data_IF_081678731315
#
_entry.id   IF_081678731315
#
_cell.length_a   1.000
_cell.length_b   1.000
_cell.length_c   1.000
_cell.angle_alpha   90.00
_cell.angle_beta   90.00
_cell.angle_gamma   90.00
#
_symmetry.space_group_name_H-M   'P 1'
#
loop_
_entity.id
_entity.type
_entity.pdbx_description
1 polymer ?
#
# COMPACT_ATOMS: atom_id res chain seq x y z
N UNK A 1 5.82 -17.09 21.04
CA UNK A 1 6.03 -15.25 20.61
C UNK A 1 5.10 -15.18 19.27
N UNK A 2 4.43 -13.94 19.60
CA UNK A 2 3.20 -13.92 20.29
C UNK A 2 2.04 -13.80 19.50
N UNK A 3 0.94 -13.23 20.69
CA UNK A 3 -0.70 -13.21 20.39
C UNK A 3 -0.88 -11.91 19.26
N UNK A 4 -2.04 -12.65 18.33
CA UNK A 4 -2.72 -12.00 17.27
C UNK A 4 -4.07 -11.89 17.43
N UNK A 5 -4.28 -11.25 19.12
CA UNK A 5 -6.14 -10.77 19.43
C UNK A 5 -5.72 -9.74 18.72
N UNK A 6 -6.32 -9.23 17.47
CA UNK A 6 -5.95 -7.81 16.66
C UNK A 6 -7.62 -7.77 15.54
N UNK A 7 -8.56 -7.30 16.14
CA UNK A 7 -9.75 -6.86 14.92
C UNK A 7 -9.00 -6.38 13.58
N UNK A 8 -9.73 -7.42 12.64
CA UNK A 8 -8.70 -7.16 11.55
C UNK A 8 -8.78 -6.03 10.48
N UNK A 9 -7.50 -5.11 10.68
CA UNK A 9 -7.52 -4.00 10.22
C UNK A 9 -6.91 -4.23 8.61
N UNK A 10 -7.72 -3.58 8.20
CA UNK A 10 -7.02 -3.38 6.69
C UNK A 10 -5.78 -2.26 6.02
N UNK A 11 -4.75 -2.79 5.79
CA UNK A 11 -3.51 -2.55 5.14
C UNK A 11 -3.54 -1.84 3.90
N UNK A 12 -3.38 -0.74 3.64
CA UNK A 12 -2.93 -0.52 2.27
C UNK A 12 -1.48 -0.16 2.21
N UNK A 13 -0.84 -0.81 1.56
CA UNK A 13 0.84 -0.45 1.38
C UNK A 13 1.23 -0.31 0.20
N UNK A 14 1.27 1.18 -0.13
CA UNK A 14 1.53 1.93 -1.44
C UNK A 14 3.40 2.00 -1.71
N UNK A 15 4.10 1.01 -2.68
CA UNK A 15 5.10 0.84 -3.01
C UNK A 15 5.92 2.57 -3.48
N UNK A 16 7.08 2.41 -2.71
CA UNK A 16 7.75 3.85 -2.93
C UNK A 16 8.73 3.62 -3.44
N UNK A 17 9.16 2.23 -3.67
CA UNK A 17 10.61 1.73 -4.58
C UNK A 17 10.41 3.03 -6.05
N UNK A 18 11.60 3.11 -5.92
CA UNK A 18 12.43 4.28 -7.04
C UNK A 18 11.19 4.15 -8.59
N UNK A 19 11.56 2.89 -8.59
CA UNK A 19 10.48 3.50 -10.42
C UNK A 19 8.66 3.37 -10.36
N UNK A 20 8.36 2.71 -8.83
CA UNK A 20 6.95 3.32 -8.48
C UNK A 20 6.77 4.70 -8.04
N UNK A 21 8.03 5.35 -7.64
CA UNK A 21 8.22 7.36 -7.44
C UNK A 21 8.01 8.13 -8.72
N UNK A 22 9.03 7.04 -9.73
CA UNK A 22 9.13 7.64 -11.04
C UNK A 22 7.65 7.76 -11.84
N UNK A 23 6.76 6.53 -11.53
CA UNK A 23 5.76 6.39 -12.40
C UNK A 23 4.59 7.28 -10.84
N UNK A 24 4.97 8.12 -10.32
CA UNK A 24 3.84 8.90 -9.33
C UNK A 24 3.09 7.76 -8.57
N UNK A 25 3.45 6.94 -7.47
CA UNK A 25 3.62 6.59 -6.50
C UNK A 25 3.42 7.33 -5.15
N UNK A 26 4.01 8.66 -5.41
CA UNK A 26 3.75 9.46 -4.03
C UNK A 26 2.28 10.24 -3.52
N UNK A 27 2.09 10.36 -5.36
CA UNK A 27 0.40 10.89 -5.65
C UNK A 27 -0.57 10.03 -5.50
N UNK A 28 -0.25 9.07 -5.55
CA UNK A 28 -1.27 7.89 -5.30
C UNK A 28 -1.43 7.59 -3.27
N UNK A 29 -0.01 7.54 -2.96
CA UNK A 29 0.05 7.13 -1.41
C UNK A 29 -0.66 8.61 -1.14
N UNK A 30 -0.55 10.00 -1.47
CA UNK A 30 -1.31 11.04 -0.67
C UNK A 30 -2.64 10.65 -0.84
N UNK A 31 -3.36 10.41 -1.94
CA UNK A 31 -4.88 10.00 -2.44
C UNK A 31 -5.14 9.47 -1.39
N UNK A 32 -4.61 8.34 -0.67
CA UNK A 32 -4.94 7.29 0.04
C UNK A 32 -5.14 8.29 1.17
N UNK A 33 -4.35 8.31 2.04
CA UNK A 33 -4.08 8.99 3.12
C UNK A 33 -5.17 10.50 3.24
N UNK A 34 -5.19 11.30 2.32
CA UNK A 34 -6.48 12.01 2.04
C UNK A 34 -7.99 11.33 2.05
N UNK A 35 -7.68 10.66 1.42
CA UNK A 35 -9.22 9.76 1.14
C UNK A 35 -10.16 8.66 1.97
N UNK A 36 -8.79 8.07 2.80
CA UNK A 36 -9.20 6.71 3.25
C UNK A 36 -10.12 7.36 4.68
N UNK A 37 -11.40 5.96 4.47
CA UNK A 37 -12.04 5.83 5.38
C UNK A 37 -11.30 5.45 6.49
N UNK A 38 -11.87 5.59 7.97
CA UNK A 38 -11.56 5.47 9.28
C UNK A 38 -11.29 4.23 9.53
N UNK A 39 -10.13 3.61 10.07
CA UNK A 39 -9.85 2.38 10.38
C UNK A 39 -9.30 1.68 9.61
N UNK A 40 -8.32 2.21 8.30
CA UNK A 40 -7.75 1.67 7.67
C UNK A 40 -6.12 2.30 7.42
N UNK A 41 -5.45 1.61 7.37
CA UNK A 41 -3.67 1.71 7.69
C UNK A 41 -3.00 2.14 6.44
N UNK A 42 -2.87 3.41 6.32
CA UNK A 42 -2.32 3.77 4.52
C UNK A 42 -0.67 3.91 5.23
N UNK A 43 -0.09 2.96 4.34
CA UNK A 43 1.12 3.03 4.54
C UNK A 43 2.23 2.87 3.53
N UNK A 44 3.26 3.95 3.73
CA UNK A 44 4.48 3.61 2.24
C UNK A 44 4.97 2.67 2.74
N UNK A 45 5.17 2.27 1.58
CA UNK A 45 5.76 0.46 1.32
C UNK A 45 7.11 0.73 0.64
N UNK A 46 8.11 -0.33 0.84
CA UNK A 46 9.44 -0.68 0.17
C UNK A 46 8.92 -1.09 -1.40
N UNK A 47 10.21 -1.22 -2.17
CA UNK A 47 10.10 -1.87 -3.30
C UNK A 47 9.33 -3.63 -3.32
N UNK A 48 7.93 -3.57 -3.55
CA UNK A 48 7.16 -4.71 -4.08
C UNK A 48 7.89 -5.91 -5.21
N UNK A 49 8.89 -5.36 -6.09
CA UNK A 49 9.62 -6.46 -6.63
C UNK A 49 8.79 -6.58 -8.36
N UNK A 50 7.56 -5.42 -8.14
CA UNK A 50 7.07 -5.40 -9.24
C UNK A 50 7.26 -4.34 -10.49
N UNK A 51 8.31 -3.80 -10.52
CA UNK A 51 8.73 -3.15 -11.40
C UNK A 51 8.06 -3.46 -12.93
N UNK A 52 7.52 -2.08 -13.63
CA UNK A 52 7.10 -1.75 -14.65
C UNK A 52 5.42 -1.71 -14.87
N UNK A 53 5.27 -2.55 -13.59
CA UNK A 53 3.25 -2.67 -13.56
C UNK A 53 3.25 -1.39 -12.62
N UNK A 54 4.06 -0.25 -11.83
CA UNK A 54 3.91 0.14 -11.10
C UNK A 54 2.74 1.71 -11.77
N UNK A 55 2.51 2.67 -10.78
CA UNK A 55 2.32 2.13 -9.11
C UNK A 55 1.70 1.30 -9.05
N UNK A 56 2.30 0.24 -7.62
CA UNK A 56 1.68 -0.66 -6.93
C UNK A 56 1.07 -0.55 -5.82
N UNK A 57 0.30 -1.02 -5.71
CA UNK A 57 -0.71 -1.19 -4.20
C UNK A 57 -1.10 -2.59 -3.74
N UNK A 58 -0.87 -2.87 -2.62
CA UNK A 58 -0.76 -3.94 -1.67
C UNK A 58 -1.80 -4.03 -0.76
N UNK A 59 -3.08 -4.49 -1.03
CA UNK A 59 -4.30 -4.66 0.63
C UNK A 59 -3.54 -5.74 1.32
N UNK A 60 -3.77 -5.20 2.62
CA UNK A 60 -3.15 -6.60 3.46
C UNK A 60 -4.29 -7.11 4.60
N UNK A 61 -4.78 -7.91 5.04
CA UNK A 61 -4.24 -9.31 4.64
C UNK A 61 -4.75 -10.42 3.80
N UNK A 62 -5.58 -9.66 2.96
CA UNK A 62 -5.93 -10.26 1.61
C UNK A 62 -4.67 -10.22 0.46
N UNK A 63 -3.81 -9.64 0.88
CA UNK A 63 -2.94 -9.95 -0.10
C UNK A 63 -2.95 -9.56 -1.82
N UNK A 64 -3.65 -8.67 -1.69
CA UNK A 64 -4.91 -8.22 -2.80
C UNK A 64 -3.75 -7.20 -3.89
N UNK A 65 -3.39 -7.53 -4.97
CA UNK A 65 -2.81 -6.59 -5.67
C UNK A 65 -3.56 -5.19 -6.75
N UNK A 66 -3.08 -4.13 -7.00
CA UNK A 66 -3.57 -3.39 -7.75
C UNK A 66 -2.54 -2.37 -8.55
N UNK A 67 -2.55 -2.50 -10.16
CA UNK A 67 -1.82 -1.77 -10.39
C UNK A 67 -2.40 -0.97 -11.81
N UNK A 68 -1.64 -0.06 -12.21
CA UNK A 68 -2.23 1.16 -13.23
C UNK A 68 -3.06 -0.06 -14.51
#
# INVERSE_FOLDING_TARGET
>A
MSKDSTSTSITVLVCQGRTCSSSGSDQVLAAFQEKSPLGMNIIAGSCLGQCGNGPMVLILPEQTWYSK
#
